data_IF_223827451937
#
_entry.id   IF_223827451937
#
_cell.length_a   1.000
_cell.length_b   1.000
_cell.length_c   1.000
_cell.angle_alpha   90.00
_cell.angle_beta   90.00
_cell.angle_gamma   90.00
#
_symmetry.space_group_name_H-M   'P 1'
#
loop_
_entity.id
_entity.type
_entity.pdbx_description
1 polymer ?
#
# COMPACT_ATOMS: atom_id res chain seq x y z
N UNK A 1 22.63 36.85 -40.24
CA UNK A 1 22.53 35.49 -40.03
C UNK A 1 23.53 34.71 -39.15
N UNK A 2 24.74 34.56 -39.36
CA UNK A 2 25.87 33.50 -38.52
C UNK A 2 25.95 34.09 -36.30
N UNK A 3 25.14 35.37 -35.95
CA UNK A 3 25.12 35.80 -34.81
C UNK A 3 23.92 35.46 -34.11
N UNK A 4 23.01 34.61 -34.73
CA UNK A 4 21.79 33.97 -34.26
C UNK A 4 22.00 32.68 -33.91
N UNK A 5 22.82 32.16 -35.14
CA UNK A 5 23.22 30.42 -35.20
C UNK A 5 24.05 30.91 -33.70
N UNK A 6 25.20 31.38 -33.33
CA UNK A 6 25.58 31.45 -31.82
C UNK A 6 24.76 31.32 -30.96
N UNK A 7 23.56 32.15 -30.94
CA UNK A 7 22.32 32.20 -30.03
C UNK A 7 21.87 31.34 -29.78
N UNK A 8 20.97 30.37 -30.72
CA UNK A 8 20.73 29.25 -30.81
C UNK A 8 21.45 28.31 -30.14
N UNK A 9 22.70 28.09 -30.35
CA UNK A 9 22.96 27.22 -29.81
C UNK A 9 23.60 27.05 -28.52
N UNK A 10 24.12 28.19 -27.84
CA UNK A 10 24.10 28.71 -26.47
C UNK A 10 22.92 28.02 -25.91
N UNK A 11 21.97 28.26 -26.26
CA UNK A 11 20.29 28.35 -25.50
C UNK A 11 20.06 26.83 -25.70
N UNK A 12 20.36 25.54 -26.75
CA UNK A 12 20.50 24.51 -26.61
C UNK A 12 21.21 23.76 -25.65
N UNK A 13 22.75 24.15 -25.68
CA UNK A 13 23.02 23.02 -24.66
C UNK A 13 23.34 24.19 -23.06
N UNK A 14 22.71 25.13 -22.96
CA UNK A 14 21.83 25.26 -21.43
C UNK A 14 20.74 24.56 -21.08
N UNK A 15 19.46 24.59 -22.24
CA UNK A 15 18.67 23.87 -21.60
C UNK A 15 19.03 21.76 -21.73
N UNK A 16 19.34 21.41 -22.36
CA UNK A 16 20.56 20.42 -21.96
C UNK A 16 20.96 20.07 -21.12
N UNK A 17 21.93 21.34 -20.57
CA UNK A 17 22.13 21.53 -19.01
C UNK A 17 21.19 21.68 -17.82
N UNK A 18 20.62 22.52 -18.18
CA UNK A 18 19.14 22.34 -17.20
C UNK A 18 18.38 20.83 -17.31
N UNK A 19 17.82 20.16 -18.43
CA UNK A 19 17.51 18.95 -18.39
C UNK A 19 18.25 17.65 -17.41
N UNK A 20 19.49 17.73 -17.54
CA UNK A 20 20.51 16.55 -17.00
C UNK A 20 20.41 16.98 -15.27
N UNK A 21 20.57 18.21 -15.15
CA UNK A 21 20.33 18.69 -13.92
C UNK A 21 19.04 18.49 -13.12
N UNK A 22 18.27 18.57 -13.88
CA UNK A 22 16.73 18.05 -13.26
C UNK A 22 16.44 16.82 -13.74
N UNK A 23 17.10 15.76 -14.65
CA UNK A 23 16.75 14.87 -14.00
C UNK A 23 17.76 13.86 -13.32
N UNK A 24 19.01 14.84 -13.18
CA UNK A 24 19.55 14.37 -11.98
C UNK A 24 19.16 14.62 -10.26
N UNK A 25 18.32 15.45 -10.36
CA UNK A 25 17.76 15.40 -8.92
C UNK A 25 16.67 14.65 -9.31
N UNK A 26 15.75 14.43 -9.98
CA UNK A 26 14.73 13.68 -9.70
C UNK A 26 15.24 11.69 -9.16
N UNK A 27 16.48 11.59 -10.07
CA UNK A 27 17.66 9.94 -10.04
C UNK A 27 17.56 10.47 -8.22
N UNK A 28 18.03 12.05 -7.53
CA UNK A 28 18.47 11.65 -6.26
C UNK A 28 17.42 11.92 -4.81
N UNK A 29 16.02 12.22 -5.87
CA UNK A 29 15.24 12.49 -4.96
C UNK A 29 14.33 11.58 -4.56
N UNK A 30 14.73 10.29 -5.16
CA UNK A 30 14.49 8.79 -5.40
C UNK A 30 15.53 7.86 -4.48
N UNK A 31 16.14 8.44 -4.51
CA UNK A 31 17.78 7.84 -3.25
C UNK A 31 17.51 8.24 -1.74
N UNK A 32 16.67 7.59 -1.16
CA UNK A 32 16.69 8.21 0.50
C UNK A 32 17.55 7.74 0.79
N UNK A 33 18.55 8.29 1.25
CA UNK A 33 19.64 7.75 1.99
C UNK A 33 19.15 7.05 3.76
N UNK A 34 17.75 6.94 4.21
CA UNK A 34 17.50 7.04 5.07
C UNK A 34 16.39 5.55 4.90
N UNK A 35 16.43 5.33 3.43
CA UNK A 35 15.73 3.91 3.33
C UNK A 35 16.63 2.43 3.65
N UNK A 36 15.73 1.76 4.96
CA UNK A 36 16.38 0.83 5.51
C UNK A 36 15.97 -0.45 4.82
N UNK A 37 14.85 -0.53 4.18
CA UNK A 37 14.27 -1.37 3.29
C UNK A 37 15.69 -2.92 2.81
N UNK A 38 16.10 -2.26 2.20
CA UNK A 38 17.35 -3.85 2.35
C UNK A 38 18.65 -3.41 3.53
N UNK A 39 18.61 -2.60 4.11
CA UNK A 39 20.21 -2.23 5.09
C UNK A 39 19.39 -2.90 6.14
N UNK A 40 18.21 -3.06 6.98
CA UNK A 40 17.51 -3.69 8.22
C UNK A 40 16.75 -4.04 8.31
N UNK A 41 16.82 -5.88 7.84
CA UNK A 41 16.16 -6.98 7.65
C UNK A 41 15.10 -6.55 8.64
N UNK A 42 15.70 -6.56 9.71
CA UNK A 42 14.65 -7.41 10.61
C UNK A 42 13.40 -5.99 11.05
N UNK A 43 14.07 -4.54 10.78
CA UNK A 43 13.13 -3.78 10.95
C UNK A 43 11.86 -4.06 9.60
N UNK A 44 12.69 -4.41 7.98
CA UNK A 44 11.86 -4.99 7.20
C UNK A 44 10.49 -5.90 7.16
N UNK A 45 11.52 -7.28 7.91
CA UNK A 45 10.60 -8.37 8.80
C UNK A 45 9.43 -7.70 8.97
N UNK A 46 9.50 -7.18 9.98
CA UNK A 46 8.40 -6.69 11.06
C UNK A 46 7.62 -5.77 10.78
N UNK A 47 7.83 -5.12 9.68
CA UNK A 47 6.85 -4.34 8.97
C UNK A 47 5.62 -4.91 8.08
N UNK A 48 6.73 -6.08 7.28
CA UNK A 48 6.06 -6.73 6.40
C UNK A 48 4.96 -7.77 7.03
N UNK A 49 5.82 -8.55 8.15
CA UNK A 49 4.60 -9.22 9.23
C UNK A 49 3.32 -8.10 9.65
N UNK A 50 3.50 -7.21 10.39
CA UNK A 50 2.47 -5.92 10.80
C UNK A 50 1.45 -6.09 9.78
N UNK A 51 2.08 -5.51 8.78
CA UNK A 51 0.92 -4.90 7.69
C UNK A 51 0.20 -6.25 6.72
N UNK A 52 1.05 -7.41 6.70
CA UNK A 52 0.20 -8.19 5.95
C UNK A 52 -0.87 -9.09 7.06
N UNK A 53 -0.31 -8.63 8.03
CA UNK A 53 -1.32 -9.79 9.22
C UNK A 53 -2.45 -8.49 9.21
N UNK A 54 -2.12 -7.81 9.47
CA UNK A 54 -3.24 -6.47 9.64
C UNK A 54 -4.60 -6.43 8.04
N UNK A 55 -3.62 -6.97 7.57
CA UNK A 55 -4.90 -6.78 5.60
C UNK A 55 -5.61 -8.05 5.70
N UNK A 56 -4.42 -8.88 5.97
CA UNK A 56 -5.18 -10.62 5.94
C UNK A 56 -6.35 -10.58 6.82
N UNK A 57 -6.33 -9.85 8.20
CA UNK A 57 -7.40 -9.90 9.16
C UNK A 57 -8.43 -9.18 8.33
N UNK A 58 -8.13 -7.67 8.17
CA UNK A 58 -8.48 -6.63 7.56
C UNK A 58 -10.30 -7.03 6.66
N UNK A 59 -9.38 -7.63 6.11
CA UNK A 59 -10.13 -8.45 4.14
C UNK A 59 -10.52 -9.60 4.38
N UNK A 60 -10.45 -10.20 5.60
CA UNK A 60 -11.33 -11.30 5.94
C UNK A 60 -12.49 -10.89 6.79
N UNK A 61 -13.80 -11.45 6.29
CA UNK A 61 -14.77 -11.14 6.76
C UNK A 61 -16.34 -12.15 6.79
N UNK A 62 -16.82 -11.86 8.04
CA UNK A 62 -17.92 -13.15 7.88
C UNK A 62 -19.01 -12.76 9.18
N UNK A 63 -20.87 -13.29 8.62
CA UNK A 63 -21.46 -13.03 9.76
C UNK A 63 -21.33 -13.33 11.30
N UNK A 64 -20.00 -14.14 11.24
CA UNK A 64 -19.42 -14.81 12.50
C UNK A 64 -18.78 -14.13 13.88
N UNK A 65 -18.00 -13.18 12.79
CA UNK A 65 -16.90 -11.88 13.35
C UNK A 65 -17.73 -11.00 14.42
N UNK A 66 -17.36 -11.55 15.57
CA UNK A 66 -17.31 -10.44 16.70
C UNK A 66 -16.93 -9.09 16.78
N UNK A 67 -17.90 -7.69 17.49
CA UNK A 67 -17.50 -6.76 17.04
C UNK A 67 -16.13 -6.23 17.47
N UNK A 68 -15.41 -7.02 18.39
CA UNK A 68 -14.26 -7.05 18.86
C UNK A 68 -13.10 -6.77 17.67
N UNK A 69 -13.76 -8.17 17.05
CA UNK A 69 -12.64 -8.82 16.22
C UNK A 69 -12.66 -7.53 14.65
N UNK A 70 -14.64 -6.81 14.27
CA UNK A 70 -14.29 -5.70 13.81
C UNK A 70 -13.42 -4.45 13.98
N UNK A 71 -13.45 -3.97 15.48
CA UNK A 71 -12.96 -3.28 16.14
C UNK A 71 -11.34 -3.21 15.83
N UNK A 72 -10.46 -4.77 16.23
CA UNK A 72 -9.62 -5.01 16.29
C UNK A 72 -8.74 -4.47 14.53
N UNK A 73 -9.98 -4.73 13.16
CA UNK A 73 -9.32 -5.16 12.30
C UNK A 73 -9.65 -3.34 11.95
N UNK A 74 -10.60 -2.52 12.23
CA UNK A 74 -10.66 -0.59 11.82
C UNK A 74 -8.96 -0.88 12.64
N UNK A 75 -8.64 -1.06 14.04
CA UNK A 75 -7.58 -0.30 14.28
C UNK A 75 -6.59 0.12 13.90
N UNK A 76 -6.30 -1.11 12.65
CA UNK A 76 -4.91 -1.65 11.94
C UNK A 76 -4.63 -0.42 11.01
N UNK A 77 -6.12 0.72 10.57
CA UNK A 77 -6.09 1.88 10.04
C UNK A 77 -6.06 3.32 10.17
N UNK A 78 -5.19 3.83 9.65
CA UNK A 78 -5.46 5.61 9.89
C UNK A 78 -5.75 5.97 8.84
N UNK A 79 -5.93 7.83 8.98
CA UNK A 79 -5.87 8.58 7.73
C UNK A 79 -7.04 8.36 6.43
N UNK A 80 -6.22 8.34 5.34
CA UNK A 80 -7.76 7.94 4.45
C UNK A 80 -7.72 6.60 4.07
N UNK A 81 -6.66 5.79 4.08
CA UNK A 81 -7.16 4.19 4.53
C UNK A 81 -8.29 3.97 5.17
N UNK A 82 -8.33 4.68 6.55
CA UNK A 82 -9.25 4.18 7.55
C UNK A 82 -10.49 4.36 7.19
N UNK A 83 -11.00 5.73 6.51
CA UNK A 83 -11.93 6.08 5.65
C UNK A 83 -12.65 4.92 4.42
N UNK A 84 -11.46 4.79 4.12
CA UNK A 84 -11.41 3.84 2.86
C UNK A 84 -11.96 2.19 2.96
N UNK A 85 -11.92 2.03 4.50
CA UNK A 85 -11.71 0.67 5.38
C UNK A 85 -13.14 0.78 5.43
N UNK A 86 -13.74 1.57 6.56
CA UNK A 86 -15.09 1.74 6.67
C UNK A 86 -16.07 1.84 5.56
N UNK A 87 -15.97 3.06 4.41
CA UNK A 87 -16.76 2.80 3.39
C UNK A 87 -16.71 1.09 3.11
N UNK A 88 -16.22 0.49 3.13
CA UNK A 88 -16.12 -0.74 1.96
C UNK A 88 -16.62 -1.72 3.17
N UNK A 89 -16.61 -1.82 4.65
CA UNK A 89 -17.20 -2.68 5.12
C UNK A 89 -18.84 -1.89 5.60
N UNK A 90 -19.12 -0.94 5.38
CA UNK A 90 -20.36 -0.56 5.37
C UNK A 90 -21.36 -1.36 4.40
N UNK A 91 -21.03 -1.36 3.32
CA UNK A 91 -21.19 -1.58 1.82
C UNK A 91 -21.39 -3.27 1.67
N UNK A 92 -20.48 -4.12 2.72
CA UNK A 92 -19.93 -5.61 2.97
C UNK A 92 -21.11 -5.82 4.03
N UNK A 93 -21.74 -5.00 4.52
CA UNK A 93 -22.32 -5.30 5.85
C UNK A 93 -23.55 -5.62 5.69
N UNK A 94 -24.46 -5.21 4.50
CA UNK A 94 -25.89 -5.96 4.19
C UNK A 94 -25.86 -7.09 3.65
N UNK A 95 -24.49 -7.66 2.50
CA UNK A 95 -24.60 -8.67 1.45
C UNK A 95 -23.65 -10.21 3.02
N UNK A 96 -23.46 -9.57 3.80
CA UNK A 96 -22.75 -10.55 4.92
C UNK A 96 -23.87 -11.00 5.27
N UNK A 97 -25.09 -10.32 6.00
CA UNK A 97 -26.30 -10.45 6.62
C UNK A 97 -26.99 -11.34 5.93
N UNK A 98 -27.34 -10.59 4.89
CA UNK A 98 -28.35 -11.57 3.71
C UNK A 98 -28.08 -12.43 2.75
N UNK A 99 -26.90 -12.66 2.75
CA UNK A 99 -26.26 -13.67 1.73
C UNK A 99 -25.36 -14.75 2.09
N UNK A 100 -25.19 -14.48 3.52
CA UNK A 100 -24.29 -15.13 4.51
C UNK A 100 -22.79 -14.98 3.51
N UNK A 101 -22.71 -14.04 3.08
CA UNK A 101 -21.16 -13.98 2.18
C UNK A 101 -19.78 -13.99 3.18
N UNK A 102 -19.08 -15.00 3.24
CA UNK A 102 -18.15 -15.22 4.03
C UNK A 102 -16.73 -14.65 2.90
N UNK A 103 -16.26 -13.77 3.27
CA UNK A 103 -15.22 -13.29 2.40
C UNK A 103 -13.70 -13.70 3.08
N UNK A 104 -12.94 -14.19 2.46
CA UNK A 104 -11.21 -14.47 3.06
C UNK A 104 -10.09 -14.04 2.21
N UNK A 105 -9.20 -13.61 3.05
CA UNK A 105 -7.90 -12.51 2.19
C UNK A 105 -6.58 -13.64 3.17
N UNK A 106 -6.07 -14.41 2.16
CA UNK A 106 -4.82 -14.45 2.85
C UNK A 106 -3.46 -13.83 1.87
N UNK A 107 -2.61 -13.14 2.87
CA UNK A 107 -1.13 -12.65 2.26
C UNK A 107 -0.78 -13.65 1.56
N UNK A 108 -0.62 -13.55 0.25
CA UNK A 108 0.59 -14.82 0.02
C UNK A 108 2.20 -14.31 -0.48
N UNK A 109 2.46 -12.47 -0.47
CA UNK A 109 3.37 -12.44 -0.04
C UNK A 109 3.62 -11.01 0.09
N UNK A 110 4.46 -10.37 0.95
CA UNK A 110 4.43 -8.50 1.54
C UNK A 110 5.78 -8.52 0.65
N UNK A 111 6.16 -7.65 0.09
CA UNK A 111 7.71 -6.81 -0.12
C UNK A 111 7.52 -5.65 0.32
N UNK A 112 8.68 -5.39 0.82
CA UNK A 112 9.03 -3.94 1.49
C UNK A 112 9.84 -2.67 0.25
N UNK A 113 8.83 -2.19 -0.32
CA UNK A 113 9.30 -1.17 -1.52
C UNK A 113 10.22 0.05 -1.05
N UNK A 114 10.13 0.63 0.23
CA UNK A 114 11.23 1.49 1.10
C UNK A 114 10.46 1.28 2.62
N UNK A 115 11.41 1.97 3.70
CA UNK A 115 11.40 1.44 5.17
C UNK A 115 12.41 3.23 5.74
N UNK A 116 11.56 3.94 6.56
CA UNK A 116 12.11 4.82 6.90
C UNK A 116 11.75 4.59 8.65
N UNK A 117 12.54 4.90 9.13
CA UNK A 117 12.20 4.86 10.80
C UNK A 117 10.93 4.88 11.39
N UNK A 118 9.96 5.75 10.43
CA UNK A 118 8.57 5.69 10.53
C UNK A 118 7.96 5.94 9.69
N UNK A 119 8.01 5.31 8.42
CA UNK A 119 7.12 5.26 7.48
C UNK A 119 7.58 4.14 6.56
N UNK A 120 6.74 3.54 5.55
CA UNK A 120 7.29 1.38 4.94
C UNK A 120 5.92 2.18 3.53
N UNK A 121 6.66 1.77 2.41
CA UNK A 121 5.95 1.67 1.87
C UNK A 121 5.92 0.00 0.86
N UNK A 122 4.57 -0.79 0.60
CA UNK A 122 5.07 -2.02 0.60
C UNK A 122 4.06 -2.81 -0.63
N UNK A 123 4.74 -3.38 -1.37
CA UNK A 123 3.77 -4.30 -2.18
C UNK A 123 3.15 -5.43 -1.51
N UNK A 124 2.25 -5.77 -1.86
CA UNK A 124 1.17 -6.75 -0.46
C UNK A 124 0.05 -7.61 -1.83
N UNK A 125 0.60 -9.15 -1.93
CA UNK A 125 -0.07 -9.70 -2.79
C UNK A 125 -1.20 -10.96 -1.76
N UNK A 126 -2.35 -10.74 -2.15
CA UNK A 126 -3.05 -11.41 -1.87
C UNK A 126 -3.73 -12.66 -2.57
N UNK A 127 -4.36 -13.14 -2.07
CA UNK A 127 -5.22 -14.62 -2.20
C UNK A 127 -6.78 -14.47 -1.36
N UNK A 128 -8.12 -14.10 -2.62
CA UNK A 128 -9.12 -13.26 -1.45
C UNK A 128 -10.26 -14.43 -2.35
N UNK A 129 -10.43 -15.61 -1.30
CA UNK A 129 -12.14 -16.33 -1.84
C UNK A 129 -13.27 -15.87 -1.35
N UNK A 130 -14.12 -15.39 -2.10
CA UNK A 130 -15.29 -14.86 -1.78
C UNK A 130 -16.69 -16.64 -1.75
N UNK A 131 -16.96 -16.92 -0.95
CA UNK A 131 -18.12 -17.99 -0.59
C UNK A 131 -19.42 -17.35 -0.42
N UNK A 132 -20.90 -17.49 -0.81
CA UNK A 132 -21.52 -17.40 -0.49
C UNK A 132 -22.74 -18.51 0.55
N UNK A 133 -23.57 -18.23 1.05
CA UNK A 133 -23.92 -19.53 1.60
C UNK A 133 -24.10 -21.01 1.00
N UNK A 134 -24.89 -20.40 -0.51
CA UNK A 134 -25.05 -21.44 -1.48
C UNK A 134 -24.11 -21.33 -2.71
N UNK A 135 -23.03 -22.13 -3.16
CA UNK A 135 -22.18 -22.27 -4.01
C UNK A 135 -20.97 -22.29 -4.12
N UNK A 136 -20.02 -22.76 -5.23
CA UNK A 136 -18.50 -23.46 -4.90
C UNK A 136 -17.71 -21.11 -4.62
N UNK A 137 -16.63 -21.56 -3.50
CA UNK A 137 -15.73 -20.22 -3.44
C UNK A 137 -15.40 -19.62 -5.36
N UNK A 138 -15.49 -18.14 -5.30
CA UNK A 138 -14.96 -17.88 -6.47
C UNK A 138 -13.51 -16.67 -5.41
N UNK A 139 -12.41 -17.63 -6.45
CA UNK A 139 -11.23 -16.87 -5.87
C UNK A 139 -10.45 -15.69 -6.78
N UNK A 140 -9.75 -15.05 -6.26
CA UNK A 140 -9.51 -13.77 -7.12
C UNK A 140 -8.00 -13.44 -6.30
N UNK A 141 -6.93 -12.88 -6.89
CA UNK A 141 -5.85 -12.58 -6.75
C UNK A 141 -5.82 -10.76 -6.62
N UNK A 142 -5.25 -10.36 -5.96
CA UNK A 142 -5.52 -9.20 -5.57
C UNK A 142 -3.77 -8.00 -5.03
N UNK A 143 -3.92 -6.82 -5.63
CA UNK A 143 -2.51 -6.42 -5.37
C UNK A 143 -2.62 -4.89 -4.86
N UNK A 144 -1.77 -5.05 -3.77
CA UNK A 144 -2.45 -3.63 -3.26
C UNK A 144 -1.02 -3.00 -2.63
N UNK A 145 -0.78 -1.87 -3.47
CA UNK A 145 0.49 -0.89 -2.78
C UNK A 145 -0.26 -0.25 -1.33
N UNK A 146 0.95 -0.18 -0.49
CA UNK A 146 0.26 0.06 0.65
C UNK A 146 1.30 1.13 1.38
N UNK A 147 0.76 2.19 2.18
CA UNK A 147 1.69 3.30 2.97
C UNK A 147 1.36 2.95 4.15
N UNK A 148 2.58 2.78 4.82
CA UNK A 148 1.84 2.49 6.51
C UNK A 148 3.25 3.65 6.79
N UNK A 149 2.18 4.01 8.28
CA UNK A 149 3.35 4.44 9.57
C UNK A 149 3.38 4.10 10.82
N UNK A 150 4.94 3.92 11.05
CA UNK A 150 4.67 3.60 13.07
C UNK A 150 4.27 4.86 13.99
N UNK A 151 2.93 4.20 14.20
CA UNK A 151 2.56 5.46 16.10
C UNK A 151 2.27 4.06 16.71
N UNK A 152 2.90 4.86 17.78
CA UNK A 152 2.46 4.08 19.01
C UNK A 152 3.25 2.81 19.63
N UNK A 153 4.58 2.16 18.57
CA UNK A 153 4.77 1.37 18.28
C UNK A 153 4.35 0.21 17.47
N UNK A 154 3.49 0.31 16.65
CA UNK A 154 3.10 -0.33 15.80
C UNK A 154 2.38 0.20 14.37
N UNK A 155 2.84 -0.50 13.32
CA UNK A 155 2.68 -0.46 12.15
C UNK A 155 0.85 -0.03 12.02
N UNK A 156 0.60 1.24 11.28
CA UNK A 156 -1.21 1.22 10.85
C UNK A 156 -0.71 1.65 9.34
N UNK A 157 -1.68 1.10 8.87
CA UNK A 157 -1.90 1.73 7.32
C UNK A 157 -2.42 2.76 6.93
N UNK A 158 -2.06 4.03 6.60
CA UNK A 158 -2.56 5.14 6.19
C UNK A 158 -2.68 5.56 4.35
N UNK A 159 -2.74 4.61 3.93
CA UNK A 159 -3.06 4.40 2.32
C UNK A 159 -3.17 2.97 1.84
N UNK A 160 -4.21 2.69 0.65
CA UNK A 160 -3.96 1.88 0.14
C UNK A 160 -4.64 1.84 -1.40
N UNK A 161 -3.83 1.02 -2.50
CA UNK A 161 -4.46 1.23 -3.67
C UNK A 161 -4.17 0.13 -4.37
N UNK A 162 -5.19 -0.40 -5.74
CA UNK A 162 -5.13 -1.15 -5.77
C UNK A 162 -4.28 -1.07 -7.29
N UNK A 163 -3.44 -2.11 -7.36
CA UNK A 163 -2.85 -2.46 -9.25
C UNK A 163 -3.58 -3.03 -10.35
#
# INVERSE_FOLDING_TARGET
>A
MRRHLHRAALLLVLLAGLALLVTGQLIRSGADTADHALTDRAATDRVAEQVGAALGRAFSYSATDSESTRTAARAAFAGAAGEQYKALTEQLGGWVGEQQLTLTSRVVSTGVVRLTADRAELLVLLDQSARRAEGPPTRTAAQLLVSARLDGGRWLVTELKSL
#
